data_IF_709508148778
#
_entry.id   IF_709508148778
#
_cell.length_a   1.000
_cell.length_b   1.000
_cell.length_c   1.000
_cell.angle_alpha   90.00
_cell.angle_beta   90.00
_cell.angle_gamma   90.00
#
_symmetry.space_group_name_H-M   'P 1'
#
loop_
_entity.id
_entity.type
_entity.pdbx_description
1 polymer ?
#
# COMPACT_ATOMS: atom_id res chain seq x y z
N UNK A 1 23.45 -40.44 -43.25
CA UNK A 1 21.99 -40.37 -43.06
C UNK A 1 21.69 -40.27 -42.16
N UNK A 2 22.43 -41.18 -40.79
CA UNK A 2 22.70 -41.28 -38.97
C UNK A 2 22.41 -39.76 -38.56
N UNK A 3 22.93 -39.13 -39.18
CA UNK A 3 23.10 -37.57 -38.06
C UNK A 3 21.50 -36.69 -38.56
N UNK A 4 20.84 -37.03 -39.68
CA UNK A 4 19.76 -36.28 -39.72
C UNK A 4 18.32 -37.13 -38.71
N UNK A 5 18.45 -38.47 -38.74
CA UNK A 5 17.50 -39.25 -38.26
C UNK A 5 17.97 -38.67 -36.82
N UNK A 6 18.93 -38.97 -36.00
CA UNK A 6 19.27 -38.56 -34.44
C UNK A 6 19.13 -37.21 -34.25
N UNK A 7 19.15 -36.03 -35.43
CA UNK A 7 18.47 -35.19 -34.95
C UNK A 7 17.52 -34.60 -34.84
N UNK A 8 16.37 -35.00 -36.06
CA UNK A 8 14.99 -35.12 -35.99
C UNK A 8 14.41 -36.25 -35.09
N UNK A 9 15.15 -37.33 -34.12
CA UNK A 9 14.60 -37.91 -32.63
C UNK A 9 14.57 -37.14 -31.74
N UNK A 10 16.04 -36.36 -31.50
CA UNK A 10 15.94 -35.76 -30.71
C UNK A 10 14.85 -34.43 -30.49
N UNK A 11 14.85 -33.32 -31.74
CA UNK A 11 13.57 -32.25 -31.35
C UNK A 11 12.31 -32.64 -31.90
N UNK A 12 12.11 -33.73 -31.67
CA UNK A 12 10.47 -34.41 -31.25
C UNK A 12 10.41 -35.19 -30.20
N UNK A 13 11.58 -35.72 -29.48
CA UNK A 13 11.37 -35.70 -28.38
C UNK A 13 11.79 -34.41 -27.01
N UNK A 14 12.43 -33.39 -27.17
CA UNK A 14 12.47 -31.97 -26.84
C UNK A 14 11.01 -31.58 -27.18
N UNK A 15 10.59 -31.59 -28.30
CA UNK A 15 9.06 -31.13 -28.62
C UNK A 15 8.13 -31.67 -27.53
N UNK A 16 7.68 -33.12 -27.69
CA UNK A 16 7.09 -33.77 -26.97
C UNK A 16 7.43 -33.77 -25.16
N UNK A 17 8.38 -33.54 -24.96
CA UNK A 17 8.96 -33.63 -23.25
C UNK A 17 8.61 -32.02 -23.34
N UNK A 18 8.70 -30.88 -24.05
CA UNK A 18 8.42 -29.47 -23.58
C UNK A 18 6.73 -29.39 -23.59
N UNK A 19 6.29 -30.26 -24.84
CA UNK A 19 4.62 -29.85 -24.42
C UNK A 19 3.74 -30.75 -22.96
N UNK A 20 4.31 -32.27 -23.26
CA UNK A 20 3.87 -32.59 -22.16
C UNK A 20 4.16 -32.17 -20.74
N UNK A 21 5.19 -31.17 -20.24
CA UNK A 21 5.71 -30.85 -19.42
C UNK A 21 5.02 -29.60 -18.78
N UNK A 22 5.13 -28.79 -19.94
CA UNK A 22 3.91 -27.72 -19.80
C UNK A 22 2.43 -28.01 -19.89
N UNK A 23 2.27 -29.01 -20.10
CA UNK A 23 0.98 -29.29 -19.92
C UNK A 23 0.70 -30.25 -18.18
N UNK A 24 1.55 -30.81 -17.84
CA UNK A 24 1.58 -30.93 -16.76
C UNK A 24 2.10 -30.46 -15.56
N UNK A 25 2.41 -29.24 -15.78
CA UNK A 25 2.64 -28.07 -15.07
C UNK A 25 1.34 -27.40 -14.59
N UNK A 26 0.76 -27.03 -15.62
CA UNK A 26 -0.25 -26.23 -15.93
C UNK A 26 -1.20 -27.09 -15.47
N UNK A 27 -1.35 -28.30 -15.39
CA UNK A 27 -2.55 -29.45 -14.80
C UNK A 27 -2.28 -29.44 -13.42
N UNK A 28 -0.69 -29.17 -12.59
CA UNK A 28 -0.60 -29.43 -11.34
C UNK A 28 -0.80 -27.96 -10.63
N UNK A 29 -0.86 -26.88 -11.51
CA UNK A 29 -0.85 -25.62 -11.02
C UNK A 29 -2.62 -25.50 -10.78
N UNK A 30 -3.31 -25.74 -11.76
CA UNK A 30 -4.89 -26.21 -12.00
C UNK A 30 -5.30 -26.75 -10.87
N UNK A 31 -4.46 -28.02 -10.45
CA UNK A 31 -5.05 -28.58 -9.16
C UNK A 31 -4.79 -27.55 -8.01
N UNK A 32 -3.37 -27.23 -7.49
CA UNK A 32 -3.40 -25.91 -6.75
C UNK A 32 -4.68 -25.03 -6.61
N UNK A 33 -4.75 -24.24 -7.71
CA UNK A 33 -5.76 -23.82 -7.81
C UNK A 33 -7.03 -24.14 -7.34
N UNK A 34 -7.63 -25.20 -7.62
CA UNK A 34 -8.66 -25.74 -7.20
C UNK A 34 -8.89 -25.75 -5.97
N UNK A 35 -7.94 -26.16 -5.04
CA UNK A 35 -8.01 -26.86 -3.72
C UNK A 35 -8.10 -25.09 -2.68
N UNK A 36 -7.36 -24.35 -3.52
CA UNK A 36 -7.18 -22.80 -3.00
C UNK A 36 -8.95 -22.04 -3.02
N UNK A 37 -9.47 -22.11 -4.14
CA UNK A 37 -10.78 -22.11 -4.40
C UNK A 37 -11.96 -22.91 -3.61
N UNK A 38 -11.65 -24.12 -3.06
CA UNK A 38 -12.44 -25.32 -2.49
C UNK A 38 -12.23 -23.94 -0.66
N UNK A 39 -11.34 -23.91 -0.39
CA UNK A 39 -10.92 -23.31 0.64
C UNK A 39 -11.59 -22.00 0.67
N UNK A 40 -11.79 -21.28 0.03
CA UNK A 40 -12.37 -19.97 0.01
C UNK A 40 -14.07 -19.85 -0.22
N UNK A 41 -14.27 -21.05 -0.89
CA UNK A 41 -15.66 -21.78 -1.28
C UNK A 41 -16.21 -22.04 0.33
N UNK A 42 -15.34 -22.83 1.28
CA UNK A 42 -15.52 -23.06 2.34
C UNK A 42 -16.42 -21.89 3.62
N UNK A 43 -15.46 -21.41 3.63
CA UNK A 43 -14.93 -19.50 3.90
C UNK A 43 -17.00 -19.19 3.88
N UNK A 44 -17.32 -18.91 2.29
CA UNK A 44 -17.98 -17.70 2.33
C UNK A 44 -19.31 -18.97 2.47
N UNK A 45 -19.31 -20.07 2.47
CA UNK A 45 -20.14 -20.95 3.07
C UNK A 45 -20.25 -21.00 4.52
N UNK A 46 -19.72 -20.74 5.38
CA UNK A 46 -19.99 -19.98 6.38
C UNK A 46 -20.44 -18.98 6.49
N UNK A 47 -20.23 -17.80 6.12
CA UNK A 47 -21.05 -16.35 5.54
C UNK A 47 -22.07 -16.32 5.17
N UNK A 48 -22.42 -17.66 4.21
CA UNK A 48 -24.04 -17.54 3.52
C UNK A 48 -24.45 -18.37 4.73
N UNK A 49 -24.22 -19.03 5.54
CA UNK A 49 -25.55 -20.12 6.74
C UNK A 49 -25.95 -18.78 7.56
N UNK A 50 -24.78 -17.81 7.46
CA UNK A 50 -25.44 -16.80 8.61
C UNK A 50 -26.44 -15.54 8.05
N UNK A 51 -26.14 -15.76 6.78
CA UNK A 51 -26.67 -14.77 5.91
C UNK A 51 -28.34 -14.72 5.65
N UNK A 52 -28.43 -16.61 5.75
CA UNK A 52 -29.78 -17.14 5.20
C UNK A 52 -30.46 -16.75 7.05
N UNK A 53 -29.96 -16.55 7.92
CA UNK A 53 -30.83 -15.77 9.05
C UNK A 53 -30.50 -14.63 9.54
N UNK A 54 -30.33 -13.69 8.18
CA UNK A 54 -30.04 -12.70 8.93
C UNK A 54 -28.83 -11.95 9.88
N UNK A 55 -28.14 -12.24 9.90
CA UNK A 55 -27.03 -12.46 10.73
C UNK A 55 -25.94 -11.69 10.51
N UNK A 56 -25.34 -11.12 11.72
CA UNK A 56 -23.96 -9.84 10.99
C UNK A 56 -22.55 -11.01 10.54
N UNK A 57 -21.45 -10.44 10.25
CA UNK A 57 -20.31 -11.13 10.23
C UNK A 57 -19.62 -11.09 11.19
N UNK A 58 -20.02 -10.66 12.21
CA UNK A 58 -19.37 -10.70 13.88
C UNK A 58 -20.01 -12.07 14.45
N UNK A 59 -21.19 -12.11 14.15
CA UNK A 59 -21.78 -12.92 14.05
C UNK A 59 -20.94 -14.96 14.19
N UNK A 60 -20.03 -14.58 12.64
CA UNK A 60 -19.96 -15.52 12.07
C UNK A 60 -18.12 -15.50 12.22
N UNK A 61 -17.92 -14.90 13.27
CA UNK A 61 -16.49 -14.78 13.72
C UNK A 61 -16.12 -15.81 14.55
N UNK A 62 -16.59 -16.12 15.19
CA UNK A 62 -16.00 -17.68 15.93
C UNK A 62 -16.31 -18.91 15.24
N UNK A 63 -17.01 -19.07 14.14
CA UNK A 63 -17.17 -20.62 13.37
C UNK A 63 -16.36 -20.56 12.34
N UNK A 64 -15.90 -18.73 11.58
CA UNK A 64 -14.91 -18.79 10.57
C UNK A 64 -13.71 -18.90 11.34
N UNK A 65 -13.27 -18.71 12.62
CA UNK A 65 -11.92 -18.86 13.25
C UNK A 65 -11.59 -20.01 13.32
N UNK A 66 -12.94 -21.19 13.97
CA UNK A 66 -12.79 -22.14 14.64
C UNK A 66 -12.25 -23.04 13.25
N UNK A 67 -13.18 -23.20 12.09
CA UNK A 67 -13.60 -23.88 11.21
C UNK A 67 -12.15 -23.44 10.22
N UNK A 68 -11.44 -22.65 10.10
CA UNK A 68 -10.16 -22.69 9.31
C UNK A 68 -9.06 -22.49 10.32
N UNK A 69 -7.88 -23.27 9.29
CA UNK A 69 -6.62 -23.44 10.18
C UNK A 69 -5.70 -21.84 9.64
N UNK A 70 -4.91 -21.53 10.47
CA UNK A 70 -3.91 -20.34 9.93
C UNK A 70 -3.85 -20.68 8.68
N UNK A 71 -3.31 -21.40 8.22
CA UNK A 71 -2.62 -21.85 7.17
C UNK A 71 -3.76 -21.04 5.82
N UNK A 72 -5.04 -22.15 5.87
CA UNK A 72 -6.14 -21.71 5.04
C UNK A 72 -6.53 -20.18 5.42
N UNK A 73 -6.58 -19.64 6.93
CA UNK A 73 -6.99 -18.64 6.67
C UNK A 73 -5.60 -17.07 5.66
N UNK A 74 -4.15 -17.98 5.62
CA UNK A 74 -3.55 -17.23 5.01
C UNK A 74 -3.93 -16.80 3.73
N UNK A 75 -4.40 -18.30 2.73
CA UNK A 75 -4.37 -18.29 1.81
C UNK A 75 -5.74 -17.48 1.15
N UNK A 76 -6.50 -17.43 1.63
CA UNK A 76 -8.01 -16.99 1.58
C UNK A 76 -8.26 -15.49 1.73
N UNK A 77 -7.52 -15.03 3.30
CA UNK A 77 -8.28 -13.62 3.52
C UNK A 77 -7.97 -12.36 3.17
N UNK A 78 -6.84 -12.45 1.80
CA UNK A 78 -7.04 -11.42 1.12
C UNK A 78 -8.21 -11.61 -0.11
N UNK A 79 -8.37 -12.21 -0.48
CA UNK A 79 -9.53 -12.56 -1.49
C UNK A 79 -10.90 -12.40 -1.18
N UNK A 80 -11.24 -12.74 0.29
CA UNK A 80 -12.21 -12.56 0.88
C UNK A 80 -12.47 -10.83 1.08
N UNK A 81 -11.63 -10.42 1.86
CA UNK A 81 -11.42 -8.83 1.56
C UNK A 81 -11.47 -7.88 0.15
N UNK A 82 -10.80 -8.53 -0.24
CA UNK A 82 -11.05 -7.60 -2.10
C UNK A 82 -12.69 -8.25 -2.51
N UNK A 83 -13.12 -9.00 -2.50
CA UNK A 83 -14.13 -9.39 -2.71
C UNK A 83 -15.35 -8.78 -1.73
N UNK A 84 -15.02 -7.67 -1.04
CA UNK A 84 -16.10 -7.15 -0.13
C UNK A 84 -16.24 -7.52 1.05
N UNK A 85 -15.54 -8.84 1.94
CA UNK A 85 -16.02 -9.24 3.23
C UNK A 85 -15.25 -8.16 3.65
N UNK A 86 -15.95 -7.64 4.79
CA UNK A 86 -15.39 -6.49 5.64
C UNK A 86 -14.65 -7.04 6.75
N UNK A 87 -12.93 -6.83 6.97
CA UNK A 87 -12.35 -6.91 8.15
C UNK A 87 -12.38 -6.16 9.09
N UNK A 88 -12.31 -6.32 10.65
CA UNK A 88 -12.29 -5.19 11.41
C UNK A 88 -10.56 -5.12 11.59
N UNK A 89 -10.13 -4.04 11.55
CA UNK A 89 -8.52 -3.44 11.57
C UNK A 89 -7.98 -2.68 12.79
N UNK A 90 -9.41 -2.62 13.76
CA UNK A 90 -8.57 -1.65 14.59
C UNK A 90 -7.88 -2.06 15.78
N UNK A 91 -7.26 -2.98 16.12
CA UNK A 91 -6.69 -4.18 17.41
C UNK A 91 -5.17 -4.11 16.23
N UNK A 92 -5.17 -4.20 15.49
CA UNK A 92 -4.27 -4.31 14.10
C UNK A 92 -4.49 -6.33 13.42
N UNK A 93 -3.96 -6.23 12.35
CA UNK A 93 -4.31 -7.43 11.66
C UNK A 93 -3.54 -8.65 12.54
N UNK A 94 -4.61 -9.35 12.66
CA UNK A 94 -3.88 -10.72 13.29
C UNK A 94 -4.32 -11.88 12.50
N UNK A 95 -3.74 -12.78 11.98
CA UNK A 95 -3.89 -13.84 11.00
C UNK A 95 -4.59 -14.98 12.24
N UNK A 96 -4.31 -15.12 13.12
CA UNK A 96 -5.02 -16.48 14.07
C UNK A 96 -6.32 -16.45 14.45
N UNK A 97 -6.62 -14.89 14.29
CA UNK A 97 -7.70 -14.23 15.24
C UNK A 97 -8.11 -13.04 14.14
N UNK A 98 -8.88 -13.56 13.12
CA UNK A 98 -9.44 -12.54 11.77
C UNK A 98 -10.88 -11.79 13.10
N UNK A 99 -11.25 -10.45 13.15
CA UNK A 99 -12.22 -10.12 13.69
C UNK A 99 -13.41 -9.39 12.61
N UNK A 100 -14.83 -9.47 12.80
CA UNK A 100 -15.35 -8.53 11.83
C UNK A 100 -16.44 -7.66 12.47
N UNK A 101 -16.90 -6.68 11.46
CA UNK A 101 -17.49 -5.99 12.05
C UNK A 101 -19.07 -6.61 12.40
N UNK A 102 -19.71 -5.50 13.08
CA UNK A 102 -21.18 -5.76 12.89
C UNK A 102 -22.01 -5.11 12.02
N UNK A 103 -21.97 -6.07 10.51
CA UNK A 103 -22.53 -5.64 9.39
C UNK A 103 -23.12 -6.94 8.71
N UNK A 104 -24.62 -6.50 8.79
CA UNK A 104 -25.65 -7.55 8.44
C UNK A 104 -25.12 -8.14 6.81
N UNK A 105 -24.88 -9.83 7.13
CA UNK A 105 -25.01 -10.24 5.51
C UNK A 105 -25.72 -9.93 4.54
N UNK A 106 -25.18 -9.82 3.18
CA UNK A 106 -26.43 -10.14 2.31
C UNK A 106 -26.51 -11.22 1.85
N UNK A 107 -26.91 -12.06 1.70
CA UNK A 107 -27.12 -13.62 1.20
C UNK A 107 -26.73 -13.33 -0.57
N UNK A 108 -27.29 -12.33 -1.21
CA UNK A 108 -26.90 -12.52 -2.88
C UNK A 108 -25.99 -11.96 -2.81
N UNK A 109 -24.73 -11.28 -2.33
CA UNK A 109 -23.50 -10.53 -2.46
C UNK A 109 -22.42 -11.43 -2.15
N UNK A 110 -23.05 -12.42 -0.81
CA UNK A 110 -21.80 -13.45 -0.21
C UNK A 110 -22.06 -14.93 -1.81
N UNK A 111 -23.59 -14.63 -2.58
CA UNK A 111 -23.96 -15.68 -3.34
C UNK A 111 -22.71 -15.51 -4.61
N UNK A 112 -22.67 -14.21 -5.02
CA UNK A 112 -21.62 -13.67 -6.38
C UNK A 112 -20.54 -13.58 -5.90
N UNK A 113 -19.70 -13.56 -4.81
CA UNK A 113 -18.82 -13.81 -4.43
C UNK A 113 -18.55 -15.40 -4.81
N UNK A 114 -19.09 -16.19 -3.95
CA UNK A 114 -19.21 -17.41 -4.26
C UNK A 114 -18.36 -18.10 -5.91
N UNK A 115 -19.42 -17.35 -6.72
CA UNK A 115 -19.78 -18.04 -7.75
C UNK A 115 -18.43 -17.62 -8.52
N UNK A 116 -17.86 -15.79 -8.45
CA UNK A 116 -16.33 -15.51 -9.16
C UNK A 116 -15.38 -16.08 -8.52
N UNK A 117 -15.46 -16.40 -7.02
CA UNK A 117 -14.61 -17.34 -6.70
C UNK A 117 -14.00 -19.19 -7.35
N UNK A 118 -15.50 -19.42 -7.48
CA UNK A 118 -15.41 -20.96 -8.38
C UNK A 118 -15.28 -20.63 -9.66
N UNK A 119 -14.97 -19.76 -10.42
CA UNK A 119 -15.06 -19.26 -11.89
C UNK A 119 -13.58 -19.10 -11.99
N UNK A 120 -12.53 -18.83 -11.21
CA UNK A 120 -11.19 -18.74 -11.23
C UNK A 120 -11.08 -17.20 -11.22
N UNK A 121 -11.78 -15.93 -11.17
CA UNK A 121 -11.51 -14.35 -11.37
C UNK A 121 -10.70 -14.02 -10.24
N UNK A 122 -10.47 -14.62 -9.14
CA UNK A 122 -9.55 -14.24 -8.14
C UNK A 122 -8.23 -14.86 -7.89
N UNK A 123 -7.93 -15.63 -8.78
CA UNK A 123 -7.03 -16.90 -8.63
C UNK A 123 -5.67 -16.57 -8.29
N UNK A 124 -5.62 -14.71 -8.77
CA UNK A 124 -4.05 -14.19 -8.22
C UNK A 124 -3.89 -13.42 -6.98
N UNK A 125 -5.22 -13.60 -6.27
CA UNK A 125 -5.30 -13.14 -5.24
C UNK A 125 -4.84 -13.76 -3.91
N UNK A 126 -4.58 -15.04 -4.62
CA UNK A 126 -4.73 -16.42 -3.68
C UNK A 126 -2.74 -16.62 -3.16
N UNK A 127 -2.45 -15.55 -4.00
CA UNK A 127 -0.77 -15.52 -3.82
C UNK A 127 -0.05 -14.09 -3.40
N UNK A 128 -1.16 -13.25 -2.35
CA UNK A 128 -1.03 -12.19 -1.74
C UNK A 128 -0.70 -12.50 -0.28
N UNK A 129 0.54 -12.21 -0.11
CA UNK A 129 0.74 -11.95 1.41
C UNK A 129 -0.28 -11.66 2.41
N UNK A 130 -0.83 -11.58 2.96
CA UNK A 130 -1.82 -11.11 4.31
C UNK A 130 -1.34 -9.76 5.00
N UNK A 131 -0.15 -10.56 5.55
CA UNK A 131 0.71 -10.03 6.45
C UNK A 131 1.31 -8.35 6.04
N UNK A 132 2.05 -8.42 4.75
CA UNK A 132 2.10 -7.25 3.80
C UNK A 132 0.75 -6.66 3.21
N UNK A 133 -0.22 -7.57 3.08
CA UNK A 133 -1.29 -6.55 2.54
C UNK A 133 -2.31 -5.77 3.36
N UNK A 134 -2.33 -6.57 4.51
CA UNK A 134 -2.91 -5.54 5.90
C UNK A 134 -2.16 -4.52 6.52
N UNK A 135 -1.22 -5.01 6.65
CA UNK A 135 -0.14 -4.11 7.20
C UNK A 135 0.66 -3.01 6.69
N UNK A 136 0.42 -2.86 5.31
CA UNK A 136 1.36 -2.30 4.38
C UNK A 136 0.84 -0.93 4.27
N UNK A 137 -0.53 -0.92 4.67
CA UNK A 137 -1.13 0.47 5.29
C UNK A 137 -1.09 0.68 6.31
N UNK A 138 -0.81 0.46 7.66
CA UNK A 138 -1.00 0.70 8.82
C UNK A 138 0.48 1.84 8.79
N UNK A 139 1.83 1.45 8.18
CA UNK A 139 2.71 2.52 8.37
C UNK A 139 2.23 3.60 7.39
N UNK A 140 1.70 3.67 6.29
CA UNK A 140 1.36 4.89 5.70
C UNK A 140 0.38 5.18 6.13
N UNK A 141 -0.74 4.57 7.00
CA UNK A 141 -1.93 5.55 7.28
C UNK A 141 -1.44 6.23 8.52
N UNK A 142 -0.24 5.36 9.33
CA UNK A 142 0.16 6.35 10.24
C UNK A 142 0.95 7.40 10.28
N UNK A 143 1.55 7.27 8.95
CA UNK A 143 2.41 8.88 8.50
C UNK A 143 1.69 9.69 8.07
N UNK A 144 0.54 9.62 7.09
CA UNK A 144 -0.40 10.28 6.90
C UNK A 144 -1.21 11.02 8.21
N UNK A 145 -1.53 10.03 8.95
CA UNK A 145 -2.45 10.86 10.11
C UNK A 145 -1.49 11.58 11.26
N UNK A 146 -0.19 11.18 11.03
CA UNK A 146 1.27 12.26 11.60
C UNK A 146 1.20 13.77 10.86
N UNK A 147 0.82 13.54 9.34
CA UNK A 147 1.26 14.45 8.35
C UNK A 147 0.23 15.29 9.23
N UNK A 148 -1.08 14.92 8.80
CA UNK A 148 -2.81 15.78 9.22
C UNK A 148 -2.35 16.40 10.66
N UNK A 149 -1.59 15.59 11.42
CA UNK A 149 -1.76 16.45 12.94
C UNK A 149 -0.72 17.25 13.01
N UNK A 150 0.12 17.57 12.07
CA UNK A 150 1.52 18.11 12.08
C UNK A 150 0.99 19.48 11.27
N UNK A 151 -0.11 19.40 10.30
CA UNK A 151 -0.52 20.24 9.16
C UNK A 151 -1.64 20.80 10.03
N UNK A 152 -2.46 20.58 11.11
CA UNK A 152 -3.70 21.12 12.00
C UNK A 152 -2.76 21.64 13.20
N UNK A 153 -1.54 21.36 13.65
CA UNK A 153 -1.52 21.63 14.85
C UNK A 153 -0.10 22.94 14.74
N UNK A 154 0.37 22.73 14.10
CA UNK A 154 1.68 23.26 13.30
C UNK A 154 1.12 24.59 12.31
N UNK A 155 0.85 23.63 11.32
CA UNK A 155 1.11 24.38 9.83
C UNK A 155 0.04 25.54 9.59
N UNK A 156 -1.14 25.60 10.11
CA UNK A 156 -2.09 25.88 10.57
C UNK A 156 -2.16 27.37 11.31
N UNK A 157 -0.68 27.39 12.56
CA UNK A 157 -0.91 28.03 13.31
C UNK A 157 0.78 29.16 12.67
N UNK A 158 1.11 28.73 12.18
CA UNK A 158 2.44 29.03 11.31
C UNK A 158 1.75 30.61 10.76
N UNK A 159 3.03 31.05 10.59
CA UNK A 159 3.36 32.64 9.61
C UNK A 159 4.26 32.55 8.79
N UNK A 160 4.07 33.53 7.50
CA UNK A 160 4.96 33.62 6.76
C UNK A 160 5.29 34.88 6.58
N UNK A 161 7.05 34.53 6.33
CA UNK A 161 7.80 36.21 6.03
C UNK A 161 7.70 35.90 4.31
N UNK A 162 7.32 36.59 3.35
CA UNK A 162 7.41 36.40 1.71
C UNK A 162 8.53 36.96 1.24
N UNK A 163 9.08 38.08 2.25
CA UNK A 163 10.26 38.77 1.72
C UNK A 163 11.71 37.63 1.96
N UNK A 164 11.41 37.19 3.11
CA UNK A 164 12.45 36.04 3.74
C UNK A 164 12.28 34.55 2.83
N UNK A 165 11.34 34.70 2.38
CA UNK A 165 10.72 33.13 1.94
C UNK A 165 11.04 31.95 3.11
N UNK A 166 10.72 32.57 4.05
CA UNK A 166 10.71 31.28 5.23
C UNK A 166 9.36 31.50 5.89
N UNK A 167 9.09 30.42 6.84
CA UNK A 167 7.76 30.11 7.74
C UNK A 167 8.32 29.85 8.70
N UNK A 168 7.40 31.07 9.90
CA UNK A 168 7.58 30.72 11.16
C UNK A 168 7.02 29.42 11.73
N UNK A 169 7.20 28.79 12.50
CA UNK A 169 6.18 27.74 13.24
C UNK A 169 6.35 27.77 14.46
N UNK A 170 4.49 27.55 15.28
CA UNK A 170 4.68 28.11 16.70
C UNK A 170 5.66 27.88 17.30
N UNK A 171 6.23 28.73 18.81
CA UNK A 171 6.95 27.89 19.88
C UNK A 171 6.65 26.60 20.59
N UNK A 172 7.87 25.61 20.78
CA UNK A 172 8.07 24.51 21.24
C UNK A 172 7.16 23.50 20.39
N UNK A 173 6.72 23.70 19.49
CA UNK A 173 6.09 23.08 18.21
C UNK A 173 6.11 21.57 18.41
N UNK A 174 8.13 21.10 18.54
CA UNK A 174 8.31 20.12 18.38
C UNK A 174 8.33 19.14 19.35
N UNK A 175 7.85 19.65 21.30
CA UNK A 175 7.97 18.82 21.74
C UNK A 175 7.07 18.02 22.21
N UNK A 176 5.52 18.35 20.81
CA UNK A 176 4.61 17.42 21.16
C UNK A 176 4.72 16.05 19.71
N UNK A 177 5.94 16.02 19.58
CA UNK A 177 6.39 15.05 18.55
C UNK A 177 7.42 14.39 19.25
N UNK A 178 7.64 12.82 19.24
CA UNK A 178 8.30 11.86 19.31
C UNK A 178 9.54 12.47 18.62
N UNK A 179 10.79 11.84 18.63
CA UNK A 179 12.20 12.19 17.79
C UNK A 179 11.48 10.70 15.98
N UNK A 180 11.35 9.80 16.45
CA UNK A 180 10.69 9.18 15.24
C UNK A 180 9.75 9.91 14.23
N UNK A 181 8.87 10.38 15.34
CA UNK A 181 7.87 11.35 14.15
C UNK A 181 8.61 12.15 13.83
N UNK A 182 9.05 13.17 14.72
CA UNK A 182 10.15 14.20 13.63
C UNK A 182 10.68 13.83 12.43
N UNK A 183 11.57 12.67 12.64
CA UNK A 183 12.07 12.67 11.70
C UNK A 183 11.66 12.19 10.07
N UNK A 184 9.85 11.33 10.54
CA UNK A 184 8.99 10.97 9.69
C UNK A 184 8.79 12.17 8.53
N UNK A 185 8.55 13.32 9.63
CA UNK A 185 8.26 14.75 8.88
C UNK A 185 9.00 15.31 8.04
N UNK A 186 10.45 15.29 8.42
CA UNK A 186 11.43 15.86 7.78
C UNK A 186 11.20 16.74 6.14
N UNK A 187 11.32 15.57 5.54
CA UNK A 187 10.85 15.48 4.01
C UNK A 187 9.63 16.15 3.51
N UNK A 188 8.53 15.84 4.17
CA UNK A 188 7.59 16.20 4.15
C UNK A 188 7.72 17.62 3.92
N UNK A 189 7.85 17.91 5.47
CA UNK A 189 7.93 19.58 5.85
C UNK A 189 8.31 20.18 4.94
N UNK A 190 9.74 19.69 4.65
CA UNK A 190 10.80 20.98 3.25
C UNK A 190 9.85 20.71 1.71
N UNK A 191 8.83 20.16 1.72
CA UNK A 191 8.23 19.93 -0.05
C UNK A 191 6.78 20.49 0.29
N UNK A 192 6.36 20.69 1.50
CA UNK A 192 5.02 21.40 1.67
C UNK A 192 5.34 22.99 2.20
N UNK A 193 6.20 22.87 3.04
CA UNK A 193 6.73 24.69 3.01
C UNK A 193 6.71 25.58 1.93
N UNK A 194 5.96 25.87 1.36
CA UNK A 194 5.47 26.70 0.16
C UNK A 194 4.83 28.29 0.50
N UNK A 195 5.35 29.53 -0.07
CA UNK A 195 4.19 30.74 0.06
C UNK A 195 2.85 30.74 0.01
N UNK A 196 2.68 29.25 -1.28
CA UNK A 196 1.14 29.45 -1.59
C UNK A 196 0.16 29.07 -1.01
N UNK A 197 0.44 28.58 0.04
CA UNK A 197 -0.54 27.91 1.51
C UNK A 197 -0.30 29.44 2.38
N UNK A 198 0.27 30.80 2.54
CA UNK A 198 -0.12 32.31 2.86
C UNK A 198 -0.92 32.92 2.19
N UNK A 199 -1.64 33.73 2.53
CA UNK A 199 -1.92 34.98 2.23
C UNK A 199 -0.76 36.06 2.51
N UNK A 200 -1.36 37.41 1.72
CA UNK A 200 -0.65 38.79 1.53
C UNK A 200 0.25 38.84 2.74
N UNK A 201 -0.60 39.03 3.72
CA UNK A 201 -0.56 39.08 5.32
C UNK A 201 0.52 37.78 6.19
N UNK A 202 1.29 37.25 5.60
CA UNK A 202 1.46 35.74 5.81
C UNK A 202 0.78 34.69 6.85
N UNK A 203 -0.85 34.82 6.40
CA UNK A 203 -1.58 34.24 7.38
C UNK A 203 -2.08 32.88 6.61
N UNK A 204 -1.93 31.84 7.60
CA UNK A 204 -2.55 30.48 6.85
C UNK A 204 -4.19 30.63 5.77
N UNK A 205 -3.63 30.59 4.48
CA UNK A 205 -5.32 30.34 3.69
C UNK A 205 -6.04 29.01 4.08
N UNK A 206 -6.76 28.89 4.86
CA UNK A 206 -7.71 27.49 5.63
C UNK A 206 -8.13 26.63 3.79
N UNK A 207 -8.84 27.19 3.24
CA UNK A 207 -9.07 26.58 2.39
C UNK A 207 -7.88 25.59 1.33
N UNK A 208 -6.70 26.36 1.23
CA UNK A 208 -5.33 25.41 1.09
C UNK A 208 -4.72 24.47 1.76
N UNK A 209 -5.13 24.85 2.88
CA UNK A 209 -4.79 23.97 4.12
C UNK A 209 -5.78 22.77 3.85
N UNK A 210 -6.98 23.11 3.95
CA UNK A 210 -8.03 22.00 3.88
C UNK A 210 -7.45 20.94 2.66
N UNK A 211 -7.45 21.80 1.48
CA UNK A 211 -6.66 20.99 0.44
C UNK A 211 -5.54 19.99 0.80
N UNK A 212 -4.84 20.38 1.29
CA UNK A 212 -3.61 19.76 1.83
C UNK A 212 -3.86 18.77 2.44
N UNK A 213 -4.46 18.56 3.39
CA UNK A 213 -5.23 17.66 4.51
C UNK A 213 -6.03 16.53 3.68
N UNK A 214 -6.38 16.78 2.51
CA UNK A 214 -7.27 15.80 1.51
C UNK A 214 -6.34 15.26 0.88
N UNK A 215 -5.42 16.04 0.17
CA UNK A 215 -4.13 15.29 -0.57
C UNK A 215 -3.47 14.13 0.39
N UNK A 216 -2.76 14.55 1.21
CA UNK A 216 -2.40 13.71 2.66
C UNK A 216 -3.50 12.37 2.04
N UNK A 217 -4.75 12.92 2.54
CA UNK A 217 -5.68 11.83 2.45
C UNK A 217 -5.43 10.79 1.17
N UNK A 218 -5.41 11.61 0.52
CA UNK A 218 -5.27 10.83 -1.57
C UNK A 218 -4.29 10.21 -1.87
N UNK A 219 -3.07 10.62 -0.88
CA UNK A 219 -1.84 9.68 -0.90
C UNK A 219 -0.79 10.48 -1.71
N UNK A 220 -1.36 11.71 -2.41
CA UNK A 220 -0.28 12.26 -2.83
C UNK A 220 1.01 12.57 -2.46
N UNK A 221 1.02 12.64 -1.01
CA UNK A 221 2.43 12.62 -0.11
C UNK A 221 3.08 11.44 0.17
N UNK A 222 2.78 10.77 -0.21
CA UNK A 222 3.38 9.67 0.44
C UNK A 222 4.73 9.05 0.03
N UNK A 223 4.95 9.29 -1.25
CA UNK A 223 6.29 9.50 -1.91
C UNK A 223 7.32 10.18 -0.56
N UNK A 224 7.17 11.26 -0.43
CA UNK A 224 7.92 12.42 0.66
C UNK A 224 7.69 11.36 2.23
N UNK A 225 6.40 11.10 2.40
CA UNK A 225 6.12 10.64 3.61
C UNK A 225 7.33 9.38 4.02
N UNK A 226 7.71 8.72 3.12
CA UNK A 226 8.10 7.45 2.91
C UNK A 226 9.70 7.75 2.55
N UNK A 227 9.84 9.02 2.63
CA UNK A 227 11.25 8.86 1.85
C UNK A 227 12.21 9.14 3.54
N UNK A 228 13.03 8.03 3.46
CA UNK A 228 14.38 8.34 4.42
C UNK A 228 15.00 9.70 4.27
N UNK A 229 15.02 10.40 5.37
CA UNK A 229 15.81 11.59 5.53
C UNK A 229 17.52 11.81 5.32
N UNK A 230 17.74 10.53 5.86
CA UNK A 230 19.17 11.29 4.93
C UNK A 230 19.87 10.73 3.92
N UNK A 231 19.45 9.96 3.48
CA UNK A 231 18.71 9.83 2.03
C UNK A 231 18.34 10.85 0.90
N UNK A 232 17.33 11.68 1.60
CA UNK A 232 16.87 12.81 0.69
C UNK A 232 18.01 14.01 0.83
N UNK A 233 18.63 13.79 2.17
CA UNK A 233 19.84 14.90 2.37
C UNK A 233 20.98 14.29 1.71
N UNK A 234 21.16 13.38 1.48
CA UNK A 234 22.39 12.85 0.41
C UNK A 234 22.08 13.39 -0.83
N UNK A 235 20.82 13.16 -1.36
CA UNK A 235 21.14 13.78 -3.04
C UNK A 235 20.28 15.13 -2.89
N UNK A 236 20.13 16.04 -1.65
CA UNK A 236 20.10 17.00 -2.18
C UNK A 236 21.51 17.96 -1.57
N UNK A 237 22.42 17.57 -1.27
CA UNK A 237 24.07 18.02 -0.76
C UNK A 237 24.49 17.41 -2.13
N UNK A 238 24.20 16.63 -2.66
CA UNK A 238 24.95 15.94 -4.10
C UNK A 238 24.54 17.14 -5.49
N UNK A 239 23.20 17.49 -5.03
CA UNK A 239 23.06 18.58 -6.30
C UNK A 239 23.21 19.80 -6.08
N UNK A 240 23.29 20.21 -4.08
CA UNK A 240 24.14 21.40 -4.19
C UNK A 240 25.43 21.50 -4.78
N UNK A 241 26.34 20.63 -4.44
CA UNK A 241 27.45 20.59 -5.24
C UNK A 241 27.46 20.04 -6.30
N UNK A 242 27.26 19.28 -7.44
CA UNK A 242 26.82 19.32 -8.43
C UNK A 242 26.51 20.59 -8.91
N UNK A 243 25.69 21.67 -8.40
CA UNK A 243 25.31 22.79 -8.76
C UNK A 243 26.54 24.20 -8.53
N UNK A 244 27.06 23.54 -8.06
CA UNK A 244 27.97 24.87 -7.05
C UNK A 244 29.35 24.67 -8.43
N UNK A 245 29.84 23.01 -8.78
CA UNK A 245 30.66 22.71 -9.68
C UNK A 245 30.18 23.06 -11.17
N UNK A 246 29.18 23.26 -11.37
CA UNK A 246 28.54 23.89 -12.69
C UNK A 246 28.84 24.91 -12.62
N UNK A 247 28.57 26.06 -11.94
CA UNK A 247 29.19 27.44 -11.90
C UNK A 247 30.06 27.69 -11.44
N UNK A 248 30.84 26.92 -10.87
CA UNK A 248 32.68 27.33 -11.25
C UNK A 248 33.01 27.05 -12.46
N UNK A 249 32.72 26.13 -13.29
CA UNK A 249 33.21 25.38 -14.25
C UNK A 249 32.67 26.54 -15.42
N UNK A 250 31.19 27.12 -15.72
CA UNK A 250 30.96 28.17 -16.54
C UNK A 250 31.71 29.48 -16.46
N UNK A 251 31.86 30.12 -14.98
CA UNK A 251 32.40 30.67 -14.47
C UNK A 251 34.28 31.11 -15.45
N UNK A 252 34.64 29.94 -14.75
CA UNK A 252 36.28 29.76 -15.82
C UNK A 252 36.60 29.98 -17.45
N UNK A 253 35.17 29.16 -18.18
CA UNK A 253 35.14 29.32 -19.41
C UNK A 253 34.66 30.94 -19.81
N UNK A 254 34.17 31.50 -18.90
CA UNK A 254 33.77 32.72 -19.60
C UNK A 254 34.77 33.64 -19.00
N UNK A 255 35.38 33.32 -18.07
CA UNK A 255 36.80 34.12 -17.82
C UNK A 255 38.08 34.08 -18.41
N UNK A 256 38.22 32.39 -19.77
CA UNK A 256 38.98 32.42 -20.86
C UNK A 256 38.92 33.07 -22.25
N UNK A 257 37.60 33.39 -22.27
CA UNK A 257 36.80 33.73 -23.59
C UNK A 257 37.09 35.32 -23.37
N UNK A 258 37.63 36.60 -22.50
CA UNK A 258 38.29 37.69 -22.53
C UNK A 258 39.66 37.68 -22.67
#
# INVERSE_FOLDING_TARGET
MDVLSNLLSALGGALVGTFLGSYFLHWWQNGKMKSMRSIATKALDIFLSYAKTSKTYNDAESEFNNKLSVAEKRIIIVVLHKLGIPISLERGFNIKHICFPEIKIEVDEVKAMKEQVSSGYCDQLFHLDPDSYFNSNIRITSLRNLAKRWVKDVFFNSNSDKEKKNVTYPDKWFEKYTLGERYALEVFKVRVCSMEYFDSDGHPIKDKMGTLITDIDLGWWDSCLCWDYDSYRNVITANQLNSAICNTLSNVQTNQQQ
#
